data_IF_925934321725
#
_entry.id   IF_925934321725
#
_cell.length_a   1.000
_cell.length_b   1.000
_cell.length_c   1.000
_cell.angle_alpha   90.00
_cell.angle_beta   90.00
_cell.angle_gamma   90.00
#
_symmetry.space_group_name_H-M   'P 1'
#
loop_
_entity.id
_entity.type
_entity.pdbx_description
1 polymer ?
#
# COMPACT_ATOMS: atom_id res chain seq x y z
N UNK A 1 -19.36 -15.97 16.69
CA UNK A 1 -19.21 -14.74 16.17
C UNK A 1 -18.03 -14.65 15.38
N UNK A 2 -18.31 -13.94 13.81
CA UNK A 2 -17.79 -13.99 12.72
C UNK A 2 -16.86 -13.25 12.85
N UNK A 3 -15.21 -13.71 12.11
CA UNK A 3 -13.87 -12.90 12.03
C UNK A 3 -13.92 -11.92 11.44
N UNK A 4 -13.62 -10.80 12.58
CA UNK A 4 -13.68 -9.49 11.66
C UNK A 4 -12.93 -9.73 10.20
N UNK A 5 -13.24 -8.68 9.38
CA UNK A 5 -12.62 -8.82 8.05
C UNK A 5 -11.66 -8.00 8.12
N UNK A 6 -9.76 -8.52 7.59
CA UNK A 6 -9.33 -7.64 7.47
C UNK A 6 -8.50 -6.82 6.26
N UNK A 7 -8.46 -5.58 6.55
CA UNK A 7 -7.45 -4.66 5.56
C UNK A 7 -6.37 -4.69 5.28
N UNK A 8 -5.35 -5.28 4.37
CA UNK A 8 -4.46 -4.34 4.11
C UNK A 8 -4.25 -3.03 3.16
N UNK A 9 -3.60 -2.16 4.69
CA UNK A 9 -3.16 -0.51 4.07
C UNK A 9 -1.82 -1.00 3.81
N UNK A 10 -1.41 -0.53 2.55
CA UNK A 10 -0.46 -0.85 1.80
C UNK A 10 -0.14 0.50 1.36
N UNK A 11 1.09 1.21 1.76
CA UNK A 11 2.16 2.94 1.21
C UNK A 11 3.29 3.14 1.81
N UNK A 12 3.87 4.48 1.59
CA UNK A 12 4.82 4.88 1.91
C UNK A 12 4.57 5.40 2.86
N UNK A 13 4.37 5.40 4.22
CA UNK A 13 4.53 5.69 5.40
C UNK A 13 5.28 6.90 5.94
N UNK A 14 6.66 6.84 5.24
CA UNK A 14 7.56 7.84 5.51
C UNK A 14 7.35 9.33 5.00
N UNK A 15 5.86 9.06 3.96
CA UNK A 15 5.49 10.42 3.28
C UNK A 15 3.81 10.62 3.63
N UNK A 16 3.29 9.63 3.91
CA UNK A 16 1.75 9.46 4.02
C UNK A 16 1.42 8.71 5.29
N UNK A 17 1.95 8.61 6.03
CA UNK A 17 2.25 8.15 7.50
C UNK A 17 0.91 8.88 8.10
N UNK A 18 0.34 9.96 8.23
CA UNK A 18 -0.59 10.66 8.44
C UNK A 18 -1.82 10.10 7.98
N UNK A 19 -2.46 10.43 6.75
CA UNK A 19 -3.02 9.84 6.03
C UNK A 19 -3.50 8.58 6.12
N UNK A 20 -2.75 7.44 5.85
CA UNK A 20 -2.65 6.23 6.32
C UNK A 20 -3.20 5.89 7.51
N UNK A 21 -2.91 6.49 9.09
CA UNK A 21 -3.20 6.59 10.23
C UNK A 21 -4.69 7.30 10.40
N UNK A 22 -5.29 7.87 9.71
CA UNK A 22 -6.98 8.31 9.63
C UNK A 22 -7.33 7.48 8.85
N UNK A 23 -6.98 6.53 8.03
CA UNK A 23 -7.93 5.65 7.48
C UNK A 23 -7.63 4.52 8.31
N UNK A 24 -6.91 4.01 8.86
CA UNK A 24 -6.90 2.95 9.96
C UNK A 24 -7.57 3.18 11.27
N UNK A 25 -7.96 4.51 11.67
CA UNK A 25 -8.91 4.92 12.91
C UNK A 25 -10.18 4.48 12.16
N UNK A 26 -10.59 5.57 10.87
CA UNK A 26 -11.36 5.22 10.68
C UNK A 26 -12.19 3.50 10.36
N UNK A 27 -11.44 2.97 9.80
CA UNK A 27 -12.03 1.21 9.26
C UNK A 27 -12.26 1.28 10.83
N UNK A 28 -11.31 1.19 11.70
CA UNK A 28 -11.15 0.15 13.10
C UNK A 28 -12.25 0.93 14.06
N UNK A 29 -12.68 2.27 14.08
CA UNK A 29 -13.88 2.93 15.35
C UNK A 29 -14.68 2.60 14.74
N UNK A 30 -15.24 3.11 13.13
CA UNK A 30 -16.91 3.03 12.90
C UNK A 30 -17.17 1.96 11.85
N UNK A 31 -16.35 0.95 11.33
CA UNK A 31 -16.60 0.20 10.50
C UNK A 31 -16.46 -1.42 10.84
N UNK A 32 -15.41 -1.22 12.41
CA UNK A 32 -15.00 -2.38 13.32
C UNK A 32 -14.02 -3.76 12.64
N UNK A 33 -13.50 -2.89 11.16
CA UNK A 33 -12.77 -3.85 10.66
C UNK A 33 -11.38 -3.73 11.10
N UNK A 34 -10.49 -5.10 11.31
CA UNK A 34 -9.15 -4.87 11.80
C UNK A 34 -7.68 -4.36 10.20
N UNK A 35 -6.92 -3.93 10.84
CA UNK A 35 -6.24 -3.59 9.71
C UNK A 35 -4.94 -4.13 10.12
N UNK A 36 -4.04 -3.91 8.66
CA UNK A 36 -2.39 -4.76 8.82
C UNK A 36 -1.95 -3.56 7.96
N UNK A 37 -0.80 -3.16 8.77
CA UNK A 37 -0.40 -1.52 8.53
C UNK A 37 0.94 -2.16 7.74
N UNK A 38 1.48 -2.10 6.06
CA UNK A 38 2.74 -2.43 5.49
C UNK A 38 3.34 -1.24 4.94
N UNK A 39 4.20 -1.02 5.23
CA UNK A 39 5.45 0.16 4.54
C UNK A 39 6.22 -0.42 3.11
N UNK A 40 6.17 0.40 2.81
CA UNK A 40 6.88 0.76 1.27
C UNK A 40 7.78 1.76 1.19
N UNK A 41 7.92 3.03 2.37
CA UNK A 41 8.84 3.95 2.09
C UNK A 41 9.97 4.11 2.27
N UNK A 42 10.73 4.51 1.28
CA UNK A 42 12.67 4.89 1.09
C UNK A 42 13.43 5.77 0.93
N UNK A 43 12.21 6.91 1.63
CA UNK A 43 13.15 8.18 2.22
C UNK A 43 12.84 8.39 3.24
N UNK A 44 12.63 8.22 4.34
CA UNK A 44 13.13 8.48 5.69
C UNK A 44 12.28 7.50 6.41
N UNK A 45 12.14 7.35 8.10
CA UNK A 45 11.43 6.86 8.94
C UNK A 45 9.99 7.18 8.69
N UNK A 46 8.57 5.55 9.27
CA UNK A 46 8.09 6.18 8.89
C UNK A 46 7.06 7.10 10.09
N UNK A 47 6.00 7.74 9.76
CA UNK A 47 5.15 8.52 10.30
C UNK A 47 4.32 7.65 11.41
N UNK A 48 3.68 6.84 11.16
CA UNK A 48 3.30 6.04 12.20
C UNK A 48 4.01 4.52 12.18
N UNK A 49 3.67 3.34 13.41
CA UNK A 49 4.24 2.47 13.44
C UNK A 49 3.72 1.37 12.05
N UNK A 50 4.29 0.38 11.32
CA UNK A 50 3.68 -0.41 10.68
C UNK A 50 3.57 -1.52 11.54
N UNK A 51 2.60 -2.50 10.89
CA UNK A 51 2.52 -4.03 11.54
C UNK A 51 3.65 -4.79 10.97
N UNK A 52 3.92 -4.13 9.17
CA UNK A 52 5.34 -5.31 8.65
C UNK A 52 5.86 -3.41 8.16
N UNK A 53 7.29 -3.57 8.74
CA UNK A 53 8.28 -2.66 8.73
C UNK A 53 8.78 -2.83 7.29
N UNK A 54 9.22 -1.62 6.26
CA UNK A 54 9.85 -2.05 5.73
C UNK A 54 11.34 -2.49 5.50
N UNK A 55 12.00 -2.93 6.28
CA UNK A 55 13.02 -3.50 6.45
C UNK A 55 12.70 -4.88 5.74
N UNK A 56 11.41 -6.14 6.82
CA UNK A 56 10.83 -7.07 6.32
C UNK A 56 10.03 -6.99 4.62
N UNK A 57 9.53 -5.82 3.86
CA UNK A 57 9.59 -6.24 2.79
C UNK A 57 10.38 -6.18 1.92
N UNK A 58 11.36 -5.40 1.56
CA UNK A 58 12.58 -5.19 1.72
C UNK A 58 13.55 -6.72 1.64
N UNK A 59 12.91 -7.47 2.67
CA UNK A 59 13.82 -8.79 2.49
C UNK A 59 13.41 -9.69 1.82
N UNK A 60 11.72 -10.07 2.05
CA UNK A 60 10.90 -10.55 0.67
C UNK A 60 11.24 -10.44 -0.40
N UNK A 61 11.76 -9.17 -0.96
CA UNK A 61 12.47 -9.73 -2.35
C UNK A 61 13.77 -9.43 -2.66
N UNK A 62 14.73 -10.47 -1.02
CA UNK A 62 16.02 -10.56 -1.42
C UNK A 62 17.24 -9.05 -0.81
N UNK A 63 16.19 -7.78 -0.77
CA UNK A 63 17.32 -6.69 -0.43
C UNK A 63 17.17 -5.94 1.16
N UNK A 64 18.05 -5.76 1.26
CA UNK A 64 18.45 -4.87 2.63
C UNK A 64 17.81 -3.27 2.46
N UNK A 65 16.99 -2.77 2.97
CA UNK A 65 16.56 -1.73 3.09
C UNK A 65 17.44 -0.24 3.10
N UNK A 66 18.59 -0.30 3.86
CA UNK A 66 19.33 0.35 4.05
C UNK A 66 20.48 0.67 2.72
N UNK A 67 20.71 -0.51 2.04
CA UNK A 67 21.44 -0.35 1.05
C UNK A 67 20.36 -0.06 0.00
N UNK A 68 19.10 -0.02 -0.46
CA UNK A 68 17.97 0.41 -1.40
C UNK A 68 18.38 1.93 -1.46
N UNK A 69 18.30 2.27 -0.11
CA UNK A 69 18.48 3.89 0.61
C UNK A 69 19.61 4.42 0.08
N UNK A 70 20.67 3.97 0.29
CA UNK A 70 21.83 4.32 0.43
C UNK A 70 22.50 4.30 -1.23
N UNK A 71 21.86 3.36 -1.95
CA UNK A 71 21.94 3.72 -3.46
C UNK A 71 21.62 4.76 -3.96
N UNK A 72 20.60 5.79 -3.38
CA UNK A 72 20.67 7.03 -4.00
C UNK A 72 19.93 6.84 -5.35
N UNK A 73 19.36 5.13 -5.82
CA UNK A 73 18.45 5.22 -6.82
C UNK A 73 16.91 5.00 -6.15
N UNK A 74 16.16 6.01 -6.45
CA UNK A 74 14.94 5.45 -5.78
C UNK A 74 13.94 4.61 -7.30
N UNK A 75 14.38 4.61 -8.44
CA UNK A 75 13.51 3.98 -9.13
C UNK A 75 14.07 2.28 -8.91
N UNK A 76 15.15 2.20 -8.86
CA UNK A 76 15.38 0.86 -8.24
C UNK A 76 14.97 -0.09 -6.77
N UNK A 77 15.42 1.15 -5.89
CA UNK A 77 14.50 1.09 -4.66
C UNK A 77 12.86 0.85 -4.74
N UNK A 78 11.71 1.93 -5.28
CA UNK A 78 10.22 1.40 -5.81
C UNK A 78 10.50 0.08 -6.08
N UNK A 79 10.90 -0.46 -7.23
CA UNK A 79 11.12 -1.69 -7.62
C UNK A 79 11.30 -3.07 -6.99
N UNK A 80 12.08 -3.08 -6.12
CA UNK A 80 12.35 -4.32 -5.06
C UNK A 80 11.08 -3.91 -4.08
N UNK A 81 10.99 -2.66 -3.45
CA UNK A 81 10.12 -2.65 -2.13
C UNK A 81 8.46 -3.25 -3.28
N UNK A 82 8.36 -3.23 -4.64
CA UNK A 82 7.27 -3.16 -5.21
C UNK A 82 7.01 -5.25 -5.05
N UNK A 83 8.36 -5.78 -5.52
CA UNK A 83 8.30 -7.03 -5.50
C UNK A 83 8.38 -7.65 -4.23
N UNK A 84 9.00 -6.94 -2.89
CA UNK A 84 8.52 -7.25 -1.51
C UNK A 84 7.08 -7.10 -0.99
N UNK A 85 6.32 -6.22 -1.55
CA UNK A 85 5.06 -6.03 -1.48
C UNK A 85 4.39 -7.02 -1.88
N UNK A 86 4.15 -7.72 -3.09
CA UNK A 86 3.84 -8.38 -3.95
C UNK A 86 3.90 -9.80 -2.97
N UNK A 87 5.08 -10.31 -2.42
CA UNK A 87 5.51 -11.00 -1.82
C UNK A 87 4.56 -11.13 -0.51
N UNK A 88 4.69 -10.29 0.26
CA UNK A 88 4.01 -10.01 1.43
C UNK A 88 2.60 -10.15 1.28
N UNK A 89 1.88 -9.43 0.70
CA UNK A 89 0.66 -9.11 0.06
C UNK A 89 0.30 -11.04 -0.42
N UNK A 90 0.73 -11.94 -1.00
CA UNK A 90 0.49 -12.97 -1.62
C UNK A 90 0.56 -13.59 -0.09
N UNK A 91 1.37 -13.66 0.86
CA UNK A 91 1.59 -14.40 2.66
C UNK A 91 0.49 -14.06 2.99
N UNK A 92 -0.04 -12.81 3.13
CA UNK A 92 -1.33 -12.83 4.12
C UNK A 92 -2.16 -13.27 3.33
N UNK A 93 -2.52 -13.27 2.45
CA UNK A 93 -3.61 -13.80 1.12
C UNK A 93 -3.67 -15.11 1.53
N UNK A 94 -2.73 -16.17 1.00
CA UNK A 94 -2.55 -17.62 1.60
C UNK A 94 -3.27 -17.84 3.21
N UNK A 95 -2.41 -17.24 4.39
CA UNK A 95 -2.68 -17.44 5.50
C UNK A 95 -4.31 -16.82 5.90
N UNK A 96 -4.98 -16.32 4.99
CA UNK A 96 -6.56 -16.01 5.32
C UNK A 96 -6.50 -14.79 6.05
N UNK A 97 -5.45 -14.12 6.29
CA UNK A 97 -5.30 -12.65 6.82
C UNK A 97 -5.29 -11.33 6.11
N UNK A 98 -5.64 -11.64 4.50
CA UNK A 98 -6.14 -10.41 4.04
C UNK A 98 -7.71 -10.62 3.25
N UNK A 99 -8.66 -10.01 3.52
CA UNK A 99 -10.14 -9.98 3.16
C UNK A 99 -10.17 -9.01 1.85
N UNK A 100 -9.41 -7.70 2.33
CA UNK A 100 -9.14 -6.62 0.75
C UNK A 100 -7.96 -6.18 1.39
N UNK A 101 -7.42 -5.28 0.54
CA UNK A 101 -6.43 -3.95 0.26
C UNK A 101 -6.24 -2.46 -0.48
N UNK A 102 -6.51 -1.63 0.46
CA UNK A 102 -6.34 -0.88 -0.16
C UNK A 102 -4.92 0.48 0.26
N UNK A 103 -4.49 1.19 -1.12
CA UNK A 103 -3.78 1.62 -0.52
C UNK A 103 -3.84 3.12 -1.39
N UNK A 104 -3.33 4.53 -0.58
CA UNK A 104 -3.11 5.75 -1.33
C UNK A 104 -1.64 6.56 -1.91
N UNK A 105 -1.97 7.08 -2.98
CA UNK A 105 -0.25 7.43 -3.36
C UNK A 105 -0.63 8.49 -4.65
N UNK A 106 0.54 9.01 -4.69
CA UNK A 106 0.96 9.80 -6.04
C UNK A 106 1.39 8.21 -7.19
N UNK A 107 2.27 9.19 -8.09
CA UNK A 107 2.50 7.80 -9.32
C UNK A 107 3.49 6.72 -8.51
N UNK A 108 4.45 6.76 -7.62
CA UNK A 108 5.56 6.33 -7.10
C UNK A 108 4.75 5.26 -6.36
N UNK A 109 3.78 5.44 -5.56
CA UNK A 109 3.11 4.80 -4.10
C UNK A 109 2.13 4.13 -4.52
N UNK A 110 1.59 4.49 -6.12
CA UNK A 110 0.06 3.99 -7.35
C UNK A 110 0.97 2.67 -7.71
N UNK A 111 2.21 2.96 -8.42
CA UNK A 111 2.81 1.85 -9.14
C UNK A 111 3.23 0.60 -8.23
N UNK A 112 3.29 0.67 -7.07
CA UNK A 112 4.29 -0.30 -5.83
C UNK A 112 2.52 -0.52 -5.94
N UNK A 113 1.47 -0.27 -5.27
CA UNK A 113 0.91 -0.94 -4.53
C UNK A 113 -0.01 -1.88 -5.59
N UNK A 114 -0.43 -1.21 -7.07
CA UNK A 114 -1.44 -1.78 -7.84
C UNK A 114 -0.36 -2.63 -8.55
N UNK A 115 1.05 -3.31 -8.62
CA UNK A 115 2.00 -3.83 -8.86
C UNK A 115 1.98 -5.36 -8.01
N UNK A 116 1.40 -5.24 -6.20
CA UNK A 116 0.87 -6.09 -5.14
C UNK A 116 -0.60 -6.24 -5.36
N UNK A 117 -1.10 -5.69 -5.39
CA UNK A 117 -2.67 -6.27 -5.58
C UNK A 117 -2.53 -6.91 -7.28
N UNK A 118 -2.08 -6.70 -7.92
CA UNK A 118 -1.99 -7.61 -9.30
C UNK A 118 -2.00 -9.53 -8.80
N UNK A 119 -1.04 -9.35 -7.92
CA UNK A 119 -0.90 -11.09 -7.15
C UNK A 119 -1.88 -11.36 -6.27
N UNK A 120 -2.68 -10.38 -6.01
CA UNK A 120 -4.30 -11.09 -5.56
C UNK A 120 -5.34 -11.44 -6.35
N UNK A 121 -5.94 -12.54 -6.24
CA UNK A 121 -7.25 -13.50 -7.56
C UNK A 121 -8.64 -11.97 -7.54
N UNK A 122 -8.75 -12.18 -8.62
CA UNK A 122 -9.94 -11.33 -9.10
C UNK A 122 -11.40 -11.48 -7.78
N UNK A 123 -11.74 -10.81 -7.68
CA UNK A 123 -13.23 -11.29 -6.69
C UNK A 123 -12.49 -10.49 -4.85
N UNK A 124 -11.11 -10.78 -5.03
CA UNK A 124 -10.47 -9.83 -3.74
C UNK A 124 -10.61 -8.17 -3.85
N UNK A 125 -11.61 -7.37 -2.74
CA UNK A 125 -11.22 -6.58 -3.27
C UNK A 125 -10.06 -4.98 -3.07
N UNK A 126 -9.86 -4.54 -4.25
CA UNK A 126 -8.57 -3.89 -4.20
C UNK A 126 -8.96 -2.68 -4.64
N UNK A 127 -8.42 -1.33 -3.83
CA UNK A 127 -8.90 -0.22 -3.99
C UNK A 127 -7.98 0.94 -3.69
N UNK A 128 -7.13 1.62 -4.76
CA UNK A 128 -6.27 2.60 -4.99
C UNK A 128 -6.84 4.24 -4.97
N UNK A 129 -6.21 4.71 -4.22
CA UNK A 129 -7.22 6.14 -4.04
C UNK A 129 -5.48 7.12 -4.78
N UNK A 130 -5.75 7.35 -5.58
CA UNK A 130 -4.62 8.18 -7.07
C UNK A 130 -5.14 9.09 -7.57
N UNK A 131 -4.02 10.40 -7.39
CA UNK A 131 -3.65 11.45 -7.93
C UNK A 131 -3.77 10.79 -9.43
N UNK A 132 -3.39 9.27 -9.79
CA UNK A 132 -3.28 9.13 -11.63
C UNK A 132 -4.62 8.69 -12.02
N UNK A 133 -5.88 8.49 -11.16
CA UNK A 133 -6.72 7.94 -11.49
C UNK A 133 -7.06 8.37 -12.96
N UNK A 134 -7.32 10.31 -12.98
CA UNK A 134 -7.54 10.42 -14.09
C UNK A 134 -6.50 10.56 -15.27
N UNK A 135 -6.39 9.67 -16.00
CA UNK A 135 -5.04 9.56 -16.71
C UNK A 135 -5.23 8.15 -17.44
N UNK A 136 -4.49 7.72 -18.29
CA UNK A 136 -3.73 6.32 -18.61
C UNK A 136 -3.59 5.28 -17.30
N UNK A 137 -4.51 4.33 -16.61
CA UNK A 137 -4.59 3.57 -15.88
C UNK A 137 -3.97 2.04 -15.92
N UNK A 138 -3.62 2.10 -17.84
CA UNK A 138 -3.74 0.56 -18.15
C UNK A 138 -2.32 -0.30 -17.11
N UNK A 139 -1.62 0.42 -16.92
CA UNK A 139 -0.18 -0.10 -16.57
C UNK A 139 -0.51 -0.46 -15.08
N UNK A 140 -1.66 0.77 -13.95
CA UNK A 140 -1.51 -0.10 -12.78
C UNK A 140 -2.27 -1.07 -12.84
N UNK A 141 -4.18 -0.87 -13.48
CA UNK A 141 -4.93 -2.19 -13.21
C UNK A 141 -4.78 -3.11 -13.93
N UNK A 142 -3.92 -3.22 -15.04
CA UNK A 142 -3.66 -4.69 -16.00
C UNK A 142 -5.15 -5.38 -16.33
N UNK A 143 -5.01 -6.69 -15.82
CA UNK A 143 -6.21 -7.36 -16.63
C UNK A 143 -7.15 -8.08 -15.22
N UNK A 144 -6.82 -7.00 -14.20
CA UNK A 144 -7.54 -7.63 -13.08
C UNK A 144 -8.55 -6.49 -12.24
N UNK A 145 -9.13 -6.53 -11.63
CA UNK A 145 -10.21 -5.78 -10.89
C UNK A 145 -9.86 -4.54 -10.10
N UNK A 146 -8.76 -4.34 -10.08
CA UNK A 146 -8.47 -2.95 -9.22
C UNK A 146 -9.55 -2.13 -9.39
N UNK A 147 -9.78 -1.39 -8.33
CA UNK A 147 -10.66 -0.17 -8.48
C UNK A 147 -9.71 0.80 -8.10
N UNK A 148 -9.62 1.97 -9.12
CA UNK A 148 -8.86 3.35 -9.06
C UNK A 148 -10.06 4.79 -8.57
N UNK A 149 -9.89 4.80 -7.25
CA UNK A 149 -10.37 6.35 -7.07
C UNK A 149 -9.78 7.53 -7.13
N UNK A 150 -10.18 8.42 -8.36
CA UNK A 150 -9.41 9.86 -8.14
C UNK A 150 -9.19 10.75 -6.47
N UNK A 151 -8.17 10.89 -6.24
CA UNK A 151 -7.81 11.79 -5.04
C UNK A 151 -8.58 13.04 -5.22
N UNK A 152 -8.58 13.48 -6.51
CA UNK A 152 -9.40 15.40 -6.51
C UNK A 152 -7.96 16.00 -6.26
N UNK A 153 -7.10 15.73 -4.96
CA UNK A 153 -5.99 16.88 -4.72
C UNK A 153 -4.60 15.78 -4.65
N UNK A 154 -3.91 16.21 -4.44
CA UNK A 154 -2.47 15.75 -4.54
C UNK A 154 -3.01 14.91 -2.77
N UNK A 155 -2.49 14.10 -2.24
CA UNK A 155 -2.23 13.10 -1.03
C UNK A 155 -1.35 13.48 -0.25
N UNK A 156 -1.48 14.68 0.55
CA UNK A 156 -0.48 15.64 0.79
C UNK A 156 -1.10 16.19 2.36
N UNK A 157 -1.31 15.15 3.93
CA UNK A 157 -1.86 15.71 4.20
C UNK A 157 -3.78 15.46 4.67
N UNK A 158 -4.26 15.78 5.36
CA UNK A 158 -5.86 15.53 5.73
C UNK A 158 -6.49 17.10 5.72
N UNK A 159 -7.58 16.99 5.07
CA UNK A 159 -8.23 18.77 4.62
C UNK A 159 -9.28 18.21 4.33
N UNK A 160 -10.05 19.35 4.28
CA UNK A 160 -11.77 18.78 3.60
C UNK A 160 -12.42 18.20 2.42
N UNK A 161 -11.12 18.03 1.62
CA UNK A 161 -11.29 17.79 0.04
C UNK A 161 -10.62 16.16 0.19
N UNK A 162 -9.52 15.60 0.94
CA UNK A 162 -8.88 14.69 0.88
C UNK A 162 -9.52 13.66 2.42
#
# INVERSE_FOLDING_TARGET
MGQKPTVVLLGTLDTKGIEYGYICERLQQEHGVETILVDIGVLGEPAIQPDVMREAVAAAAGYQIDRLIASGDRGAAMKAMAEGAAAIVKELYEQNRLQAILGLGGSGGTAVVSHAMRQLPVGVPKLIVSTMASGDTRAYVGAVDITMMYSVVDVAGINQIS
#
